data_IF_112711403286
#
_entry.id   IF_112711403286
#
_cell.length_a   1.000
_cell.length_b   1.000
_cell.length_c   1.000
_cell.angle_alpha   90.00
_cell.angle_beta   90.00
_cell.angle_gamma   90.00
#
_symmetry.space_group_name_H-M   'P 1'
#
loop_
_entity.id
_entity.type
_entity.pdbx_description
1 polymer ?
#
# COMPACT_ATOMS: atom_id res chain seq x y z
N UNK A 1 7.98 34.00 -3.74
CA UNK A 1 6.94 32.82 -3.02
C UNK A 1 6.81 31.49 -3.42
N UNK A 2 6.69 30.52 -2.14
CA UNK A 2 6.48 29.18 -2.55
C UNK A 2 5.09 29.23 -2.54
N UNK A 3 4.45 29.18 -3.92
CA UNK A 3 3.01 28.51 -3.37
C UNK A 3 3.29 26.59 -3.35
N UNK A 4 3.17 26.42 -2.08
CA UNK A 4 2.88 24.93 -1.99
C UNK A 4 1.91 24.13 -2.56
N UNK A 5 3.01 23.33 -3.54
CA UNK A 5 2.06 22.51 -4.33
C UNK A 5 0.93 21.67 -3.37
N UNK A 6 0.00 22.13 -2.52
CA UNK A 6 -0.84 21.24 -1.60
C UNK A 6 -1.07 19.87 -2.48
N UNK A 7 -0.75 18.34 -2.28
CA UNK A 7 -0.77 17.47 -2.36
C UNK A 7 -2.66 17.55 -3.20
N UNK A 8 -2.21 16.96 -4.28
CA UNK A 8 -3.31 16.29 -4.85
C UNK A 8 -3.65 15.29 -3.85
N UNK A 9 -4.62 15.19 -2.81
CA UNK A 9 -5.23 14.46 -2.16
C UNK A 9 -5.94 13.57 -2.66
N UNK A 10 -4.95 12.17 -2.89
CA UNK A 10 -5.11 10.69 -3.69
C UNK A 10 -6.05 9.98 -1.74
N UNK A 11 -7.49 10.29 -1.83
CA UNK A 11 -7.91 9.68 -0.84
C UNK A 11 -8.71 8.43 -1.31
N UNK A 12 -7.21 7.64 -1.19
CA UNK A 12 -7.19 6.27 -1.92
C UNK A 12 -7.66 5.36 -0.39
N UNK A 13 -8.61 4.76 -0.72
CA UNK A 13 -9.00 3.64 0.80
C UNK A 13 -8.67 2.07 0.31
N UNK A 14 -7.65 1.55 0.61
CA UNK A 14 -7.83 0.21 0.62
C UNK A 14 -8.99 -0.57 1.42
N UNK A 15 -9.90 -1.85 0.73
CA UNK A 15 -11.30 -1.92 1.71
C UNK A 15 -10.16 -3.79 1.51
N UNK A 16 -10.01 -3.84 3.15
CA UNK A 16 -10.18 -5.31 2.89
C UNK A 16 -11.04 -6.12 3.79
N UNK A 17 -11.36 -7.01 3.29
CA UNK A 17 -12.22 -8.41 3.83
C UNK A 17 -12.30 -9.20 4.54
N UNK A 18 -12.08 -9.63 5.30
CA UNK A 18 -11.42 -10.49 6.42
C UNK A 18 -12.49 -11.45 6.08
N UNK A 19 -11.94 -12.73 6.90
CA UNK A 19 -12.71 -14.05 7.42
C UNK A 19 -13.66 -13.36 8.46
N UNK A 20 -15.30 -14.22 8.38
CA UNK A 20 -16.24 -13.92 9.19
C UNK A 20 -16.80 -12.34 9.27
N UNK A 21 -16.28 -11.80 8.08
CA UNK A 21 -17.25 -9.92 7.55
C UNK A 21 -16.80 -9.23 8.43
N UNK A 22 -15.36 -9.37 9.02
CA UNK A 22 -14.49 -8.34 9.36
C UNK A 22 -14.25 -7.29 8.13
N UNK A 23 -14.53 -6.13 8.29
CA UNK A 23 -13.48 -5.41 6.92
C UNK A 23 -12.76 -4.17 7.54
N UNK A 24 -12.10 -4.02 7.33
CA UNK A 24 -10.86 -2.94 7.59
C UNK A 24 -10.39 -2.02 6.34
N UNK A 25 -10.18 -0.66 6.57
CA UNK A 25 -9.96 0.32 5.71
C UNK A 25 -8.80 0.99 5.88
N UNK A 26 -8.13 1.36 5.46
CA UNK A 26 -6.67 1.94 4.86
C UNK A 26 -6.54 2.99 4.51
N UNK A 27 -6.20 4.04 4.50
CA UNK A 27 -5.62 5.18 3.82
C UNK A 27 -3.87 4.99 2.94
N UNK A 28 -4.02 4.77 1.88
CA UNK A 28 -2.80 4.16 1.24
C UNK A 28 -1.81 5.39 0.70
N UNK A 29 -2.35 6.78 0.99
CA UNK A 29 -1.36 7.93 1.11
C UNK A 29 -2.06 8.95 2.20
N UNK A 30 -0.79 8.76 3.28
CA UNK A 30 -0.92 9.78 4.13
C UNK A 30 -0.58 10.90 3.68
N UNK A 31 -1.40 11.63 4.59
CA UNK A 31 -0.89 13.40 4.18
C UNK A 31 0.61 14.01 3.89
N UNK A 32 1.35 13.38 3.62
CA UNK A 32 2.87 13.36 3.74
C UNK A 32 3.77 14.52 2.73
N UNK A 33 3.28 14.80 1.28
CA UNK A 33 3.84 15.32 0.67
C UNK A 33 4.10 14.88 -0.64
N UNK A 34 3.99 13.23 -0.67
CA UNK A 34 4.29 12.76 -1.45
C UNK A 34 3.41 11.22 -1.65
N UNK A 35 2.90 11.12 -3.18
CA UNK A 35 2.11 10.12 -3.16
C UNK A 35 2.93 9.37 -4.21
N UNK A 36 3.61 8.21 -3.90
CA UNK A 36 4.34 7.06 -4.58
C UNK A 36 3.95 5.92 -4.74
N UNK A 37 4.12 4.69 -5.52
CA UNK A 37 3.37 3.21 -5.23
C UNK A 37 3.82 2.63 -4.61
N UNK A 38 2.28 1.86 -4.07
CA UNK A 38 2.15 1.23 -3.14
C UNK A 38 1.93 -0.40 -3.56
N UNK A 39 2.97 -1.15 -2.67
CA UNK A 39 3.40 -2.42 -3.22
C UNK A 39 2.56 -3.24 -2.41
N UNK A 40 1.45 -4.16 -2.41
CA UNK A 40 0.62 -4.96 -1.71
C UNK A 40 1.16 -6.81 -1.79
N UNK A 41 1.43 -7.25 -0.87
CA UNK A 41 1.98 -7.96 -0.29
C UNK A 41 1.36 -8.97 0.52
N UNK A 42 0.83 -10.62 0.17
CA UNK A 42 0.50 -11.55 1.34
C UNK A 42 1.97 -11.93 1.82
N UNK A 43 1.69 -11.97 3.31
CA UNK A 43 2.69 -12.72 4.52
C UNK A 43 1.90 -13.75 5.12
N UNK A 44 2.55 -14.43 5.71
CA UNK A 44 2.23 -15.47 6.90
C UNK A 44 0.67 -15.13 7.97
N UNK A 45 -0.05 -15.90 7.68
CA UNK A 45 -1.25 -15.69 8.88
C UNK A 45 -2.36 -14.85 7.88
N UNK A 46 -2.21 -14.36 6.99
CA UNK A 46 -2.91 -13.87 6.60
C UNK A 46 -3.14 -12.22 6.73
N UNK A 47 -1.89 -12.27 6.96
CA UNK A 47 -1.17 -10.67 7.13
C UNK A 47 -1.06 -10.35 5.68
N UNK A 48 -1.61 -9.07 5.48
CA UNK A 48 -1.58 -8.14 4.09
C UNK A 48 -0.94 -6.94 4.50
N UNK A 49 0.66 -6.59 3.88
CA UNK A 49 1.58 -5.58 3.63
C UNK A 49 1.24 -4.75 2.52
N UNK A 50 1.22 -3.37 3.02
CA UNK A 50 0.80 -2.18 1.86
C UNK A 50 2.40 -1.66 2.27
N UNK A 51 2.91 -1.60 1.42
CA UNK A 51 4.19 -0.87 1.29
C UNK A 51 4.83 -0.20 0.49
N UNK A 52 5.10 1.43 0.83
CA UNK A 52 5.37 2.18 -0.05
C UNK A 52 7.26 2.75 0.09
N UNK A 53 7.30 3.80 -0.65
CA UNK A 53 9.00 4.17 -0.38
C UNK A 53 9.50 4.31 1.09
N UNK A 54 8.71 5.27 1.56
CA UNK A 54 9.11 5.80 3.14
C UNK A 54 8.10 5.18 4.26
N UNK A 55 7.04 4.23 4.25
CA UNK A 55 6.33 3.49 5.11
C UNK A 55 5.70 2.31 4.88
N UNK A 56 5.41 1.35 5.73
CA UNK A 56 4.85 -0.20 5.86
C UNK A 56 3.72 0.12 6.71
N UNK A 57 2.30 -0.76 5.72
CA UNK A 57 1.10 -0.84 6.55
C UNK A 57 1.21 -2.39 6.55
N UNK A 58 0.65 -2.57 8.07
CA UNK A 58 0.52 -4.18 8.02
C UNK A 58 -1.30 -3.96 8.60
N UNK A 59 -1.61 -5.09 8.15
CA UNK A 59 -3.29 -5.55 7.94
C UNK A 59 -3.14 -6.85 8.43
N UNK A 60 -3.45 -7.07 9.58
CA UNK A 60 -4.76 -7.94 10.13
C UNK A 60 -5.91 -8.17 9.49
N UNK A 61 -5.98 -9.59 8.49
CA UNK A 61 -7.17 -9.93 7.67
C UNK A 61 -7.79 -10.50 8.83
N UNK A 62 -7.72 -11.04 9.79
CA UNK A 62 -8.39 -11.71 10.85
C UNK A 62 -9.16 -11.41 11.81
N UNK A 63 -7.83 -9.65 12.35
CA UNK A 63 -8.84 -9.18 13.50
C UNK A 63 -9.34 -7.68 13.21
N UNK A 64 -8.49 -7.37 11.41
CA UNK A 64 -8.66 -5.88 10.92
C UNK A 64 -8.37 -4.94 11.24
N UNK A 65 -7.11 -4.86 12.13
CA UNK A 65 -6.36 -4.35 12.65
C UNK A 65 -5.13 -3.59 11.67
N UNK A 66 -5.13 -2.63 11.73
CA UNK A 66 -3.76 -2.13 10.96
C UNK A 66 -3.12 -1.24 11.59
N UNK A 67 -1.52 -1.40 11.26
CA UNK A 67 -1.08 -0.63 11.99
C UNK A 67 0.33 -0.40 10.93
N UNK A 68 1.28 0.98 11.14
CA UNK A 68 2.64 1.03 10.92
C UNK A 68 3.80 -0.13 11.17
N UNK A 69 4.10 0.11 10.56
CA UNK A 69 5.53 -0.98 10.24
C UNK A 69 7.04 -0.29 10.03
N UNK A 70 7.80 -0.40 10.99
CA UNK A 70 8.97 -0.31 10.36
C UNK A 70 9.44 -1.24 9.66
N UNK A 71 10.36 -0.86 8.16
CA UNK A 71 10.44 -2.14 7.17
C UNK A 71 11.78 -2.92 7.75
N UNK A 72 12.42 -3.20 8.31
CA UNK A 72 13.20 -4.49 9.07
C UNK A 72 12.52 -5.28 10.02
N UNK A 73 10.98 -5.13 10.42
CA UNK A 73 10.02 -5.91 10.76
C UNK A 73 9.02 -6.07 10.12
N UNK A 74 9.29 -6.22 9.19
CA UNK A 74 8.04 -7.33 7.86
C UNK A 74 9.22 -8.55 7.75
N UNK A 75 8.42 -9.00 7.64
CA UNK A 75 8.39 -10.74 6.77
C UNK A 75 9.46 -10.82 5.23
N UNK A 76 10.28 -11.76 5.38
CA UNK A 76 10.88 -11.27 3.99
C UNK A 76 9.95 -12.69 3.16
N UNK A 77 9.23 -13.61 3.70
CA UNK A 77 9.04 -14.46 3.12
C UNK A 77 7.19 -14.32 2.64
N UNK A 78 6.79 -13.34 1.65
CA UNK A 78 6.20 -12.85 1.18
C UNK A 78 5.84 -13.30 -0.27
N UNK A 79 4.47 -12.93 -0.63
CA UNK A 79 3.91 -13.02 -1.85
C UNK A 79 3.70 -11.42 -2.82
N UNK A 80 4.32 -11.39 -3.36
CA UNK A 80 3.79 -9.99 -4.49
C UNK A 80 2.11 -10.27 -4.98
N UNK A 81 1.37 -9.63 -5.13
CA UNK A 81 -0.14 -9.54 -4.74
C UNK A 81 -0.38 -8.60 -5.89
N UNK A 82 0.11 -7.26 -5.93
CA UNK A 82 0.35 -6.32 -7.26
C UNK A 82 0.57 -4.97 -6.75
N UNK A 83 0.29 -3.77 -7.20
CA UNK A 83 0.63 -2.40 -6.76
C UNK A 83 -0.34 -1.60 -7.24
N UNK A 84 -1.15 -0.29 -5.96
CA UNK A 84 -1.83 0.99 -6.40
C UNK A 84 -0.34 1.85 -6.88
N UNK A 85 -0.54 1.86 -8.72
CA UNK A 85 -0.03 2.68 -9.28
C UNK A 85 -0.49 3.59 -9.71
N UNK A 86 0.01 4.53 -10.50
CA UNK A 86 -0.23 5.28 -11.65
C UNK A 86 -0.48 4.63 -13.06
N UNK A 87 -1.89 4.91 -13.63
CA UNK A 87 -1.48 4.39 -15.37
C UNK A 87 -0.90 5.70 -16.19
N UNK A 88 -0.79 5.52 -17.37
CA UNK A 88 -0.23 6.20 -18.54
C UNK A 88 -0.98 7.69 -18.31
N UNK A 89 -2.11 7.49 -17.86
CA UNK A 89 -3.13 8.84 -17.90
C UNK A 89 -2.90 9.78 -16.12
N UNK A 90 -1.93 9.12 -15.51
CA UNK A 90 -1.58 9.44 -14.59
C UNK A 90 -2.91 9.04 -13.24
N UNK A 91 -3.84 8.29 -13.61
CA UNK A 91 -4.70 8.00 -13.26
C UNK A 91 -4.60 7.06 -11.73
N UNK A 92 -4.64 6.99 -10.39
CA UNK A 92 -4.66 5.93 -9.23
C UNK A 92 -5.30 4.36 -9.72
N UNK A 93 -4.41 3.43 -10.15
CA UNK A 93 -5.32 2.09 -9.84
C UNK A 93 -4.88 1.16 -9.26
N UNK A 94 -5.29 0.09 -9.45
CA UNK A 94 -4.54 -1.67 -8.54
C UNK A 94 -4.54 -1.95 -10.07
N UNK A 95 -3.19 -2.60 -9.89
CA UNK A 95 -2.49 -3.51 -11.34
C UNK A 95 -1.99 -4.49 -10.10
N UNK A 96 -2.81 -5.87 -10.87
CA UNK A 96 -2.80 -7.26 -10.40
C UNK A 96 -1.04 -7.87 -10.82
N UNK A 97 -0.36 -8.46 -9.80
CA UNK A 97 0.86 -8.84 -10.23
C UNK A 97 1.00 -10.08 -11.62
N UNK A 98 -0.51 -10.48 -12.05
CA UNK A 98 -0.48 -10.72 -13.35
C UNK A 98 -0.32 -9.47 -14.34
N UNK A 99 -0.89 -8.71 -14.23
CA UNK A 99 -0.79 -7.28 -15.25
C UNK A 99 0.97 -6.83 -15.07
N UNK A 100 1.34 -6.64 -13.54
CA UNK A 100 2.72 -5.64 -14.05
C UNK A 100 3.36 -6.46 -12.66
N UNK A 101 4.87 -6.64 -12.66
CA UNK A 101 5.38 -7.38 -12.03
C UNK A 101 5.72 -6.99 -10.69
N UNK A 102 6.12 -7.02 -9.83
CA UNK A 102 6.84 -6.45 -8.94
C UNK A 102 7.83 -5.67 -9.15
N UNK A 103 8.44 -4.18 -8.88
CA UNK A 103 9.36 -3.49 -9.45
C UNK A 103 9.79 -2.62 -7.88
N UNK A 104 11.22 -2.53 -8.03
CA UNK A 104 11.64 -2.09 -6.65
C UNK A 104 11.53 -0.79 -6.54
N UNK A 105 11.36 -0.09 -5.13
CA UNK A 105 11.12 1.24 -5.22
C UNK A 105 12.30 1.67 -5.78
N UNK A 106 12.37 3.22 -6.23
CA UNK A 106 13.45 3.90 -7.03
C UNK A 106 14.84 4.11 -5.40
N UNK A 107 15.99 3.38 -5.94
CA UNK A 107 16.68 3.59 -4.69
C UNK A 107 17.21 5.12 -5.17
N UNK A 108 17.39 6.09 -3.99
CA UNK A 108 17.83 7.74 -3.95
C UNK A 108 19.58 7.67 -4.38
#
# INVERSE_FOLDING_TARGET
MATDPFLQRFNLTMNIRGAEGCSSSTELFPDTGYAGRRNVYQAARGMVYVVGQFDARVIDSQTCRTSLSEFRHLDRDVIFLGSFDQDEERRWKYFSSAQRPERPFSKR
#
